data_IF_313294724726
#
_entry.id   IF_313294724726
#
_cell.length_a   1.000
_cell.length_b   1.000
_cell.length_c   1.000
_cell.angle_alpha   90.00
_cell.angle_beta   90.00
_cell.angle_gamma   90.00
#
_symmetry.space_group_name_H-M   'P 1'
#
loop_
_entity.id
_entity.type
_entity.pdbx_description
1 polymer ?
#
# COMPACT_ATOMS: atom_id res chain seq x y z
N UNK A 1 -1.13 2.19 0.17
CA UNK A 1 -2.03 1.48 0.93
C UNK A 1 -1.94 1.49 2.57
N UNK A 2 -0.16 1.60 3.12
CA UNK A 2 -0.22 2.00 3.93
C UNK A 2 -0.93 3.27 5.05
N UNK A 3 -1.21 3.96 4.00
CA UNK A 3 -1.68 5.24 4.30
C UNK A 3 -3.66 5.43 4.31
N UNK A 4 -4.02 4.58 3.60
CA UNK A 4 -5.27 4.21 3.69
C UNK A 4 -5.87 3.12 4.56
N UNK A 5 -4.77 2.38 5.15
CA UNK A 5 -5.43 1.34 5.81
C UNK A 5 -6.14 1.62 7.21
N UNK A 6 -5.74 2.45 7.82
CA UNK A 6 -6.53 2.78 9.13
C UNK A 6 -7.95 3.22 8.91
N UNK A 7 -8.51 3.38 7.57
CA UNK A 7 -9.45 3.94 7.31
C UNK A 7 -10.37 2.11 6.93
N UNK A 8 -10.20 1.49 6.74
CA UNK A 8 -10.32 0.06 6.68
C UNK A 8 -10.35 -0.86 7.54
N UNK A 9 -9.35 -0.76 8.91
CA UNK A 9 -9.15 -1.44 9.81
C UNK A 9 -8.98 -0.99 11.28
N UNK A 10 -9.45 0.22 11.17
CA UNK A 10 -9.87 1.12 12.09
C UNK A 10 -8.67 1.46 13.52
N UNK A 11 -7.37 1.08 12.77
CA UNK A 11 -6.08 1.41 14.07
C UNK A 11 -5.50 2.82 13.56
N UNK A 12 -4.35 3.22 14.24
CA UNK A 12 -3.76 4.37 14.19
C UNK A 12 -2.75 4.05 13.06
N UNK A 13 -2.39 5.38 12.54
CA UNK A 13 -1.36 5.25 11.23
C UNK A 13 0.19 4.36 11.85
N UNK A 14 0.66 4.90 13.10
CA UNK A 14 1.66 3.99 13.99
C UNK A 14 1.92 2.82 14.10
N UNK A 15 0.26 2.29 14.20
CA UNK A 15 0.26 0.54 14.37
C UNK A 15 0.52 -0.38 13.25
N UNK A 16 1.01 0.49 11.87
CA UNK A 16 1.12 -0.11 10.76
C UNK A 16 2.16 -0.11 10.43
N UNK A 17 3.16 -0.92 9.47
CA UNK A 17 4.60 -0.42 9.17
C UNK A 17 3.93 -1.21 7.64
N UNK A 18 5.21 -1.12 6.74
CA UNK A 18 5.03 -1.23 5.31
C UNK A 18 6.65 -1.06 4.45
N UNK A 19 7.36 -2.26 4.19
CA UNK A 19 8.35 -2.12 2.84
C UNK A 19 7.89 -2.80 1.81
N UNK A 20 8.88 -1.74 1.05
CA UNK A 20 8.43 -2.54 -0.75
C UNK A 20 9.76 -2.71 -1.48
N UNK A 21 10.22 -3.91 -1.96
CA UNK A 21 11.84 -4.27 -2.58
C UNK A 21 11.17 -4.59 -4.36
N UNK A 22 11.67 -4.01 -5.12
CA UNK A 22 11.97 -4.02 -6.69
C UNK A 22 12.30 -5.60 -6.43
N UNK A 23 13.19 -6.74 -6.04
CA UNK A 23 13.34 -8.18 -6.33
C UNK A 23 13.93 -8.18 -4.44
N UNK A 24 12.91 -9.04 -3.60
CA UNK A 24 13.28 -9.49 -2.61
C UNK A 24 13.92 -11.13 -2.62
N UNK A 25 14.95 -11.22 -1.89
CA UNK A 25 15.72 -12.43 -2.39
C UNK A 25 15.30 -13.52 -2.15
N UNK A 26 14.34 -13.74 -0.64
CA UNK A 26 13.60 -15.01 -0.93
C UNK A 26 12.51 -15.42 -1.91
N UNK A 27 11.71 -14.46 -2.30
CA UNK A 27 10.93 -14.30 -3.45
C UNK A 27 10.79 -14.36 -4.88
N UNK A 28 12.34 -13.79 -4.62
CA UNK A 28 12.79 -13.66 -6.31
C UNK A 28 11.83 -12.80 -6.95
N UNK A 29 11.05 -11.67 -6.34
CA UNK A 29 10.24 -11.15 -7.05
C UNK A 29 10.10 -9.63 -6.67
N UNK A 30 9.49 -8.65 -7.16
CA UNK A 30 8.85 -7.22 -6.64
C UNK A 30 7.92 -7.84 -5.60
N UNK A 31 8.54 -6.92 -4.61
CA UNK A 31 7.35 -7.42 -2.88
C UNK A 31 6.97 -5.97 -2.62
N UNK A 32 5.94 -6.06 -2.01
CA UNK A 32 5.23 -5.30 -1.01
C UNK A 32 4.96 -6.03 0.15
N UNK A 33 5.59 -5.92 1.51
CA UNK A 33 5.29 -6.30 2.87
C UNK A 33 4.50 -5.10 3.26
N UNK A 34 3.41 -5.26 4.01
CA UNK A 34 2.46 -4.88 5.39
C UNK A 34 2.15 -5.36 6.65
N UNK A 35 2.52 -4.60 7.35
CA UNK A 35 2.98 -5.58 9.00
C UNK A 35 2.50 -4.70 9.69
N UNK A 36 1.97 -5.30 10.95
CA UNK A 36 1.43 -4.92 12.70
C UNK A 36 3.07 -3.88 12.35
N UNK A 37 2.66 -2.88 13.29
CA UNK A 37 3.89 -2.29 14.50
C UNK A 37 4.00 -2.88 15.51
N UNK A 38 2.92 -3.76 16.07
CA UNK A 38 2.99 -4.13 17.18
C UNK A 38 4.06 -5.44 17.35
N UNK A 39 4.78 -5.88 18.70
CA UNK A 39 5.57 -6.67 18.55
C UNK A 39 5.07 -8.22 18.50
N UNK A 40 5.03 -9.04 17.79
CA UNK A 40 4.08 -10.39 18.02
C UNK A 40 2.76 -10.22 17.59
N UNK A 41 2.60 -9.21 16.97
CA UNK A 41 1.06 -8.75 15.73
C UNK A 41 0.08 -8.99 16.83
N UNK A 42 -0.83 -8.30 16.17
CA UNK A 42 -1.88 -7.81 17.10
C UNK A 42 -3.61 -8.28 16.41
N UNK A 43 -3.15 -8.91 14.64
CA UNK A 43 -4.39 -9.24 14.17
C UNK A 43 -4.48 -8.03 13.15
N UNK A 44 -3.75 -6.56 12.57
CA UNK A 44 -4.16 -5.52 11.76
C UNK A 44 -3.90 -5.97 10.03
N UNK A 45 -2.59 -6.89 9.94
CA UNK A 45 -2.36 -7.13 8.54
C UNK A 45 -3.34 -8.37 8.27
N UNK A 46 -3.85 -9.31 9.19
CA UNK A 46 -4.52 -10.42 9.10
C UNK A 46 -6.05 -9.74 8.68
N UNK A 47 -6.72 -8.83 9.55
CA UNK A 47 -7.51 -8.16 9.21
C UNK A 47 -7.76 -7.15 7.70
N UNK A 48 -6.61 -6.50 7.58
CA UNK A 48 -6.44 -6.28 6.41
C UNK A 48 -6.39 -7.10 4.92
N UNK A 49 -5.75 -8.54 5.66
CA UNK A 49 -5.55 -9.33 4.06
C UNK A 49 -7.07 -9.72 3.69
N UNK A 50 -7.83 -9.84 4.85
CA UNK A 50 -9.31 -10.10 4.35
C UNK A 50 -9.67 -9.20 3.70
N UNK A 51 -9.41 -7.68 3.22
CA UNK A 51 -10.23 -6.24 2.89
C UNK A 51 -9.21 -5.98 1.69
N UNK A 52 -8.07 -6.71 1.45
CA UNK A 52 -7.70 -6.75 0.61
C UNK A 52 -7.90 -5.96 -0.50
N UNK A 53 -8.90 -6.54 -1.59
CA UNK A 53 -9.57 -5.95 -2.66
C UNK A 53 -10.21 -4.47 -2.47
N UNK A 54 -10.52 -4.05 -1.25
CA UNK A 54 -11.81 -2.96 -0.88
C UNK A 54 -10.08 -2.13 -0.58
N UNK A 55 -9.40 -2.55 0.00
CA UNK A 55 -7.77 -1.41 0.56
C UNK A 55 -7.43 -1.49 -0.86
N UNK A 56 -7.04 -2.01 -2.05
CA UNK A 56 -6.44 -1.57 -3.33
C UNK A 56 -7.24 -0.73 -3.95
N UNK A 57 -8.46 -0.98 -3.97
CA UNK A 57 -9.70 -0.08 -4.71
C UNK A 57 -9.66 1.48 -4.24
N UNK A 58 -9.60 1.35 -2.89
CA UNK A 58 -9.92 2.98 -2.17
C UNK A 58 -8.04 3.49 -2.52
N UNK A 59 -6.91 2.58 -2.42
CA UNK A 59 -5.99 3.31 -2.58
C UNK A 59 -5.78 3.90 -4.14
N UNK A 60 -6.23 3.41 -4.95
CA UNK A 60 -6.15 3.30 -6.51
C UNK A 60 -6.85 4.32 -6.29
N UNK A 61 -8.17 4.67 -5.84
CA UNK A 61 -8.96 6.12 -5.83
C UNK A 61 -8.29 7.26 -5.46
N UNK A 62 -7.67 7.60 -4.60
CA UNK A 62 -7.23 8.04 -3.78
C UNK A 62 -5.51 8.75 -4.63
N UNK A 63 -4.85 7.95 -5.54
CA UNK A 63 -4.13 8.27 -6.22
C UNK A 63 -4.43 8.55 -8.01
N UNK A 64 -5.82 8.19 -8.32
CA UNK A 64 -6.28 8.55 -9.22
C UNK A 64 -7.03 10.02 -8.99
N UNK A 65 -7.88 10.05 -7.88
CA UNK A 65 -8.62 11.38 -7.91
C UNK A 65 -7.23 12.60 -7.55
N UNK A 66 -6.53 12.23 -7.11
CA UNK A 66 -5.44 13.68 -6.47
C UNK A 66 -5.25 14.44 -7.86
N UNK A 67 -5.11 15.58 -7.65
CA UNK A 67 -4.92 16.74 -8.70
C UNK A 67 -3.33 17.12 -9.44
N UNK A 68 -2.70 15.78 -8.48
CA UNK A 68 -1.03 16.38 -8.36
C UNK A 68 -0.27 15.44 -9.80
N UNK A 69 1.00 16.05 -10.86
CA UNK A 69 1.21 15.24 -11.66
C UNK A 69 2.50 14.02 -10.71
N UNK A 70 3.38 14.12 -10.13
CA UNK A 70 4.04 13.71 -9.52
C UNK A 70 4.23 12.93 -8.70
N UNK A 71 3.45 12.93 -7.55
CA UNK A 71 3.03 12.62 -6.42
C UNK A 71 3.22 13.39 -5.30
N UNK A 72 2.23 13.64 -3.97
CA UNK A 72 2.83 14.60 -2.96
C UNK A 72 2.22 13.99 -1.84
N UNK A 73 2.23 14.24 -0.51
CA UNK A 73 1.84 13.82 0.45
C UNK A 73 0.51 13.42 0.94
N UNK A 74 -0.44 13.99 0.04
CA UNK A 74 -2.12 13.79 -0.29
C UNK A 74 -2.15 11.99 -0.75
N UNK A 75 -1.47 11.70 -1.69
CA UNK A 75 -1.25 10.48 -2.40
C UNK A 75 -0.26 9.61 -2.44
N UNK A 76 1.01 9.90 -2.77
CA UNK A 76 1.92 7.94 -2.48
C UNK A 76 3.13 8.97 -1.83
N UNK A 77 3.10 9.44 -0.59
CA UNK A 77 3.72 10.17 0.14
C UNK A 77 4.29 9.38 1.63
N UNK A 78 4.76 9.08 1.66
CA UNK A 78 4.64 8.81 3.63
C UNK A 78 5.83 9.34 4.16
N UNK A 79 5.43 9.89 5.64
CA UNK A 79 5.95 11.06 6.39
C UNK A 79 6.96 9.46 7.19
N UNK A 80 6.52 8.24 7.07
CA UNK A 80 7.28 7.39 7.71
C UNK A 80 8.58 6.94 6.42
N UNK A 81 8.57 7.70 5.62
CA UNK A 81 9.68 6.88 4.28
C UNK A 81 10.95 7.47 4.83
N UNK A 82 11.67 5.85 4.91
CA UNK A 82 13.64 6.13 5.73
C UNK A 82 14.16 6.78 4.40
N UNK A 83 13.67 6.85 3.39
CA UNK A 83 14.20 7.19 1.96
C UNK A 83 14.24 8.62 1.12
N UNK A 84 13.89 9.88 1.83
CA UNK A 84 12.91 10.72 1.48
C UNK A 84 12.18 10.77 0.68
N UNK A 85 11.32 9.68 0.20
CA UNK A 85 10.41 9.16 -0.56
C UNK A 85 11.21 9.17 -1.99
N UNK A 86 11.88 8.30 -2.02
CA UNK A 86 12.77 8.10 -3.52
C UNK A 86 13.08 6.90 -3.86
N UNK A 87 12.79 6.12 -5.08
CA UNK A 87 12.16 6.89 -6.09
C UNK A 87 10.36 6.60 -5.47
N UNK A 88 10.10 7.66 -6.39
CA UNK A 88 8.38 7.68 -6.54
C UNK A 88 8.09 7.89 -7.76
N UNK A 89 6.70 7.54 -8.44
CA UNK A 89 6.25 7.69 -9.64
C UNK A 89 4.68 7.28 -9.24
N UNK A 90 4.09 8.42 -9.43
CA UNK A 90 2.35 8.22 -10.17
C UNK A 90 1.95 7.44 -10.66
N UNK A 91 2.37 7.30 -11.78
CA UNK A 91 1.86 6.89 -13.02
C UNK A 91 2.16 5.45 -12.84
N UNK A 92 3.23 5.08 -12.63
CA UNK A 92 3.61 3.89 -12.09
C UNK A 92 2.66 2.97 -11.44
N UNK A 93 2.56 3.68 -9.67
CA UNK A 93 1.96 3.58 -8.45
C UNK A 93 0.56 3.39 -9.46
N UNK A 94 -0.03 4.22 -10.10
CA UNK A 94 -1.69 3.80 -10.65
C UNK A 94 -1.45 2.58 -11.30
N UNK A 95 -1.05 2.26 -12.11
CA UNK A 95 -0.55 1.13 -13.34
C UNK A 95 -0.40 0.07 -12.31
N UNK A 96 0.36 -0.57 -11.39
CA UNK A 96 0.46 -1.59 -10.41
C UNK A 96 -1.03 -1.91 -9.99
N UNK A 97 -1.78 -0.89 -8.95
CA UNK A 97 -2.88 -0.97 -8.31
C UNK A 97 -3.53 -1.35 -9.29
N UNK A 98 -4.07 -0.63 -10.90
CA UNK A 98 -5.11 -1.16 -11.42
C UNK A 98 -4.91 -3.21 -12.12
N UNK A 99 -3.60 -3.65 -11.91
CA UNK A 99 -2.91 -4.49 -12.44
C UNK A 99 -3.40 -5.44 -11.15
N UNK A 100 -3.27 -5.10 -10.31
CA UNK A 100 -3.64 -5.93 -8.89
C UNK A 100 -4.98 -6.07 -9.12
N UNK A 101 -5.86 -4.81 -8.85
CA UNK A 101 -7.25 -5.04 -8.83
C UNK A 101 -7.71 -6.14 -10.09
N UNK A 102 -7.26 -5.54 -11.08
CA UNK A 102 -7.63 -6.81 -12.14
C UNK A 102 -7.53 -8.39 -12.09
N UNK A 103 -6.46 -8.68 -11.71
CA UNK A 103 -6.09 -9.96 -10.82
C UNK A 103 -6.84 -10.50 -9.85
N UNK A 104 -7.27 -9.63 -9.06
CA UNK A 104 -8.20 -9.90 -7.57
C UNK A 104 -9.51 -9.75 -8.17
N UNK A 105 -9.94 -9.16 -9.17
CA UNK A 105 -11.40 -9.45 -9.80
C UNK A 105 -11.34 -10.73 -11.09
N UNK A 106 -10.37 -11.30 -11.14
CA UNK A 106 -10.17 -12.01 -12.24
C UNK A 106 -10.46 -13.54 -12.01
N UNK A 107 -10.07 -13.79 -10.55
CA UNK A 107 -9.97 -14.85 -9.65
C UNK A 107 -11.21 -15.42 -8.78
N UNK A 108 -12.28 -14.84 -9.59
CA UNK A 108 -13.60 -15.24 -9.33
C UNK A 108 -14.80 -15.79 -9.94
#
# INVERSE_FOLDING_TARGET
MIGVMPFHVLCDRWDIGGVSTPLHPYTGEPTIFIYDGYEGGIGISEKAAELFPELVRTTLQVVSECGCERGCPACIYSPKCGNDNRPLDKRAAKLILESVLRKLTSEV
#
